data_IF_645277933571
#
_entry.id   IF_645277933571
#
_cell.length_a   1.000
_cell.length_b   1.000
_cell.length_c   1.000
_cell.angle_alpha   90.00
_cell.angle_beta   90.00
_cell.angle_gamma   90.00
#
_symmetry.space_group_name_H-M   'P 1'
#
loop_
_entity.id
_entity.type
_entity.pdbx_description
1 polymer ?
2 non-polymer ?
3 non-polymer ?
4 water ?
#
# COMPACT_ATOMS: atom_id res chain seq x y z
N UNK A 1 11.58 -9.43 15.29
CA UNK A 1 11.01 -9.18 13.93
C UNK A 1 11.89 -8.20 13.17
N UNK A 2 11.90 -8.33 11.85
CA UNK A 2 12.71 -7.44 11.02
C UNK A 2 12.00 -6.12 10.78
N UNK A 3 12.72 -5.03 10.99
CA UNK A 3 12.16 -3.70 10.77
C UNK A 3 12.56 -3.26 9.37
N UNK A 4 11.56 -3.03 8.52
CA UNK A 4 11.80 -2.62 7.15
C UNK A 4 11.71 -1.10 7.01
N UNK A 5 12.26 -0.59 5.91
CA UNK A 5 12.33 0.84 5.65
C UNK A 5 11.69 1.25 4.33
N UNK A 6 10.43 1.70 4.37
CA UNK A 6 9.71 2.13 3.16
C UNK A 6 10.41 3.27 2.42
N UNK A 7 10.42 3.19 1.09
CA UNK A 7 11.02 4.23 0.28
C UNK A 7 10.10 5.46 0.31
N UNK A 8 10.57 6.61 -0.21
CA UNK A 8 9.80 7.86 -0.23
C UNK A 8 8.29 7.84 -0.45
N UNK A 9 7.83 7.39 -1.61
CA UNK A 9 6.40 7.39 -1.88
C UNK A 9 5.61 6.55 -0.88
N UNK A 10 6.00 5.30 -0.70
CA UNK A 10 5.29 4.43 0.23
C UNK A 10 5.25 5.04 1.63
N UNK A 11 6.38 5.54 2.10
CA UNK A 11 6.44 6.13 3.44
C UNK A 11 5.46 7.29 3.57
N UNK A 12 5.39 8.12 2.52
CA UNK A 12 4.49 9.26 2.52
C UNK A 12 3.04 8.83 2.73
N UNK A 13 2.65 7.72 2.10
CA UNK A 13 1.29 7.23 2.22
C UNK A 13 1.02 6.69 3.62
N UNK A 14 2.02 6.03 4.20
CA UNK A 14 1.88 5.48 5.54
C UNK A 14 1.73 6.61 6.55
N UNK A 15 2.55 7.65 6.42
CA UNK A 15 2.46 8.77 7.34
C UNK A 15 1.15 9.53 7.21
N UNK A 16 0.61 9.60 6.00
CA UNK A 16 -0.65 10.30 5.80
C UNK A 16 -1.75 9.56 6.54
N UNK A 17 -1.58 8.25 6.69
CA UNK A 17 -2.56 7.42 7.37
C UNK A 17 -2.35 7.37 8.88
N UNK A 18 -1.28 8.00 9.36
CA UNK A 18 -1.03 8.01 10.79
C UNK A 18 0.31 7.49 11.27
N UNK A 19 1.09 6.88 10.39
CA UNK A 19 2.40 6.36 10.79
C UNK A 19 3.30 7.50 11.26
N UNK A 20 4.08 7.26 12.31
CA UNK A 20 4.95 8.30 12.86
C UNK A 20 6.43 7.94 12.97
N UNK A 21 6.89 6.96 12.20
CA UNK A 21 8.29 6.57 12.24
C UNK A 21 8.80 6.22 10.84
N UNK A 22 10.07 5.84 10.75
CA UNK A 22 10.68 5.50 9.46
C UNK A 22 10.85 4.01 9.21
N UNK A 23 10.84 3.21 10.28
CA UNK A 23 10.99 1.76 10.12
C UNK A 23 9.83 1.06 10.81
N UNK A 24 9.39 -0.05 10.22
CA UNK A 24 8.26 -0.81 10.74
C UNK A 24 8.41 -2.30 10.49
N UNK A 25 7.58 -3.10 11.16
CA UNK A 25 7.58 -4.53 10.91
C UNK A 25 6.66 -4.58 9.69
N UNK A 26 6.68 -5.67 8.95
CA UNK A 26 5.80 -5.76 7.79
C UNK A 26 4.35 -5.66 8.22
N UNK A 27 4.03 -6.18 9.40
CA UNK A 27 2.67 -6.12 9.91
C UNK A 27 2.22 -4.67 10.07
N UNK A 28 3.12 -3.82 10.56
CA UNK A 28 2.81 -2.41 10.75
C UNK A 28 2.65 -1.70 9.41
N UNK A 29 3.54 -2.00 8.46
CA UNK A 29 3.46 -1.39 7.13
C UNK A 29 2.10 -1.68 6.54
N UNK A 30 1.72 -2.95 6.56
CA UNK A 30 0.44 -3.38 6.01
C UNK A 30 -0.74 -2.74 6.72
N UNK A 31 -0.68 -2.66 8.05
CA UNK A 31 -1.76 -2.05 8.82
C UNK A 31 -1.96 -0.61 8.36
N UNK A 32 -0.87 0.14 8.28
CA UNK A 32 -0.95 1.54 7.87
C UNK A 32 -1.43 1.69 6.42
N UNK A 33 -1.03 0.78 5.54
CA UNK A 33 -1.47 0.87 4.15
C UNK A 33 -2.97 0.63 4.11
N UNK A 34 -3.44 -0.30 4.95
CA UNK A 34 -4.86 -0.58 5.02
C UNK A 34 -5.60 0.66 5.48
N UNK A 35 -5.05 1.34 6.48
CA UNK A 35 -5.68 2.56 6.98
C UNK A 35 -5.74 3.63 5.89
N UNK A 36 -4.69 3.70 5.08
CA UNK A 36 -4.62 4.66 3.98
C UNK A 36 -5.75 4.38 3.00
N UNK A 37 -5.92 3.11 2.66
CA UNK A 37 -6.97 2.68 1.73
C UNK A 37 -8.36 3.04 2.25
N UNK A 38 -8.60 2.85 3.55
CA UNK A 38 -9.89 3.19 4.13
C UNK A 38 -10.08 4.70 4.12
N UNK A 39 -9.03 5.43 4.49
CA UNK A 39 -9.07 6.89 4.55
C UNK A 39 -9.36 7.51 3.19
N UNK A 40 -8.74 6.96 2.15
CA UNK A 40 -8.91 7.46 0.78
C UNK A 40 -10.13 6.87 0.08
N UNK A 41 -10.82 5.96 0.76
CA UNK A 41 -11.99 5.30 0.19
C UNK A 41 -11.68 4.65 -1.15
N UNK A 42 -10.54 3.97 -1.21
CA UNK A 42 -10.12 3.31 -2.44
C UNK A 42 -10.78 1.96 -2.68
N UNK A 43 -11.36 1.38 -1.63
CA UNK A 43 -12.02 0.08 -1.80
C UNK A 43 -13.31 0.21 -2.62
N UNK A 44 -13.64 -0.86 -3.32
CA UNK A 44 -14.84 -0.92 -4.15
C UNK A 44 -16.10 -0.92 -3.28
N UNK A 45 -17.10 -0.14 -3.68
CA UNK A 45 -18.34 -0.06 -2.91
C UNK A 45 -19.10 -1.37 -2.79
N UNK A 46 -19.15 -2.13 -3.88
CA UNK A 46 -19.88 -3.40 -3.93
C UNK A 46 -19.07 -4.63 -3.52
N UNK A 47 -17.80 -4.67 -3.92
CA UNK A 47 -16.90 -5.77 -3.58
C UNK A 47 -15.78 -5.10 -2.80
N UNK A 48 -16.02 -4.94 -1.50
CA UNK A 48 -15.10 -4.25 -0.62
C UNK A 48 -13.68 -4.77 -0.46
N UNK A 49 -13.40 -5.98 -0.94
CA UNK A 49 -12.05 -6.52 -0.83
C UNK A 49 -11.20 -6.00 -1.99
N UNK A 50 -11.86 -5.43 -2.99
CA UNK A 50 -11.17 -4.88 -4.16
C UNK A 50 -10.70 -3.45 -3.88
N UNK A 51 -9.44 -3.17 -4.20
CA UNK A 51 -8.87 -1.84 -3.99
C UNK A 51 -8.58 -1.19 -5.34
N UNK A 52 -9.16 -0.01 -5.57
CA UNK A 52 -8.99 0.75 -6.81
C UNK A 52 -7.82 1.73 -6.67
N UNK A 53 -6.84 1.62 -7.55
CA UNK A 53 -5.67 2.49 -7.50
C UNK A 53 -5.51 3.40 -8.71
N UNK A 54 -6.34 3.20 -9.72
CA UNK A 54 -6.24 4.00 -10.94
C UNK A 54 -6.38 5.51 -10.76
N UNK A 55 -7.05 5.96 -9.70
CA UNK A 55 -7.23 7.39 -9.49
C UNK A 55 -6.43 7.92 -8.29
N UNK A 56 -5.49 7.11 -7.79
CA UNK A 56 -4.70 7.49 -6.62
C UNK A 56 -3.21 7.24 -6.81
N UNK A 57 -2.35 7.99 -6.09
CA UNK A 57 -0.90 7.80 -6.22
C UNK A 57 -0.46 6.37 -5.90
N UNK A 58 -1.29 5.64 -5.15
CA UNK A 58 -0.97 4.26 -4.82
C UNK A 58 -0.82 3.46 -6.12
N UNK A 59 -1.53 3.90 -7.16
CA UNK A 59 -1.47 3.21 -8.44
C UNK A 59 -0.08 3.15 -9.05
N UNK A 60 0.79 4.08 -8.66
CA UNK A 60 2.15 4.12 -9.17
C UNK A 60 2.97 2.92 -8.71
N UNK A 61 2.53 2.29 -7.63
CA UNK A 61 3.25 1.15 -7.07
C UNK A 61 2.80 -0.21 -7.60
N UNK A 62 1.74 -0.23 -8.41
CA UNK A 62 1.22 -1.47 -8.97
C UNK A 62 1.19 -1.47 -10.49
N UNK A 63 1.33 -2.65 -11.09
CA UNK A 63 1.26 -2.76 -12.53
C UNK A 63 -0.22 -2.76 -12.86
N UNK A 64 -0.92 -3.75 -12.32
CA UNK A 64 -2.36 -3.87 -12.49
C UNK A 64 -2.97 -2.90 -11.48
N UNK A 65 -3.79 -1.98 -11.97
CA UNK A 65 -4.39 -0.96 -11.12
C UNK A 65 -5.42 -1.39 -10.07
N UNK A 66 -5.81 -2.65 -10.09
CA UNK A 66 -6.76 -3.14 -9.09
C UNK A 66 -6.20 -4.38 -8.43
N UNK A 67 -6.24 -4.43 -7.10
CA UNK A 67 -5.76 -5.61 -6.41
C UNK A 67 -6.75 -5.92 -5.30
N UNK A 68 -6.77 -7.17 -4.87
CA UNK A 68 -7.66 -7.59 -3.80
C UNK A 68 -6.88 -7.71 -2.51
N UNK A 69 -7.51 -7.37 -1.39
CA UNK A 69 -6.82 -7.47 -0.11
C UNK A 69 -6.57 -8.94 0.23
N UNK A 70 -7.16 -9.85 -0.56
CA UNK A 70 -6.98 -11.29 -0.35
C UNK A 70 -5.67 -11.78 -0.99
N UNK A 71 -5.11 -10.97 -1.88
CA UNK A 71 -3.88 -11.33 -2.58
C UNK A 71 -2.65 -10.95 -1.77
N UNK A 72 -2.44 -11.64 -0.65
CA UNK A 72 -1.32 -11.33 0.23
C UNK A 72 0.07 -11.47 -0.38
N UNK A 73 0.30 -12.49 -1.20
CA UNK A 73 1.62 -12.64 -1.80
C UNK A 73 1.88 -11.49 -2.77
N UNK A 74 0.86 -11.10 -3.52
CA UNK A 74 1.00 -10.01 -4.48
C UNK A 74 1.27 -8.69 -3.75
N UNK A 75 0.55 -8.46 -2.66
CA UNK A 75 0.73 -7.24 -1.88
C UNK A 75 2.12 -7.19 -1.25
N UNK A 76 2.60 -8.33 -0.76
CA UNK A 76 3.93 -8.38 -0.17
C UNK A 76 4.97 -8.07 -1.25
N UNK A 77 4.71 -8.54 -2.47
CA UNK A 77 5.63 -8.30 -3.57
C UNK A 77 5.73 -6.80 -3.87
N UNK A 78 4.58 -6.12 -3.88
CA UNK A 78 4.56 -4.68 -4.14
C UNK A 78 5.34 -3.93 -3.09
N UNK A 79 5.12 -4.28 -1.83
CA UNK A 79 5.82 -3.60 -0.75
C UNK A 79 7.33 -3.80 -0.85
N UNK A 80 7.75 -5.03 -1.16
CA UNK A 80 9.17 -5.33 -1.28
C UNK A 80 9.88 -4.46 -2.31
N UNK A 81 9.16 -4.08 -3.36
CA UNK A 81 9.75 -3.23 -4.40
C UNK A 81 9.89 -1.81 -3.87
N UNK A 82 9.26 -1.54 -2.73
CA UNK A 82 9.28 -0.22 -2.14
C UNK A 82 9.90 -0.16 -0.75
N UNK A 83 10.95 -0.96 -0.56
CA UNK A 83 11.67 -0.99 0.70
C UNK A 83 13.14 -0.73 0.38
N UNK A 84 13.83 -0.02 1.26
CA UNK A 84 15.24 0.26 1.07
C UNK A 84 16.00 -1.06 1.26
N UNK A 85 16.71 -1.49 0.23
CA UNK A 85 17.47 -2.73 0.29
C UNK A 85 18.87 -2.50 0.85
X LIG B 1 -6.79 -5.06 6.08
X LIG B 1 -5.36 -5.31 6.12
X LIG B 1 -4.71 -4.78 7.41
X LIG B 1 -4.72 -4.70 4.88
X LIG B 1 -5.34 -6.87 6.07
X LIG B 1 -5.25 -7.45 7.48
X LIG B 1 -4.21 -7.40 5.23
X LIG B 1 -6.66 -7.22 5.49
X LIG B 1 -7.46 -6.22 5.56
X LIG B 1 -8.89 -6.24 5.17
X LIG B 1 -5.53 -4.32 3.80
X LIG B 1 -4.95 -3.85 2.62
X LIG B 1 -3.56 -3.75 2.53
X LIG B 1 -2.82 -3.27 1.00
X LIG B 1 -2.75 -4.05 3.63
X LIG B 1 -3.34 -4.52 4.81
X LIG B 1 -3.02 -7.79 5.87
X LIG B 1 -1.95 -8.25 5.11
X LIG B 1 -2.07 -8.32 3.72
X LIG B 1 -0.70 -8.86 2.76
X LIG B 1 -3.26 -7.95 3.09
X LIG B 1 -4.33 -7.49 3.85
X LIG B 1 -7.36 -3.84 6.59
X LIG B 1 -6.76 -2.77 6.43
X LIG B 1 -8.60 -3.87 7.25
X LIG B 1 -9.23 -2.59 7.58
X LIG B 1 -10.74 -2.72 7.39
X LIG B 1 -11.28 -3.84 8.20
X LIG B 1 -10.64 -5.13 7.83
X LIG B 1 -9.09 -5.06 7.95
X LIG B 1 -9.65 -7.38 5.43
X LIG B 1 -10.99 -7.45 5.04
X LIG B 1 -11.59 -6.37 4.38
X LIG B 1 -13.04 -6.46 3.98
X LIG B 1 -13.13 -6.81 2.49
X LIG B 1 -13.74 -5.12 4.23
X LIG B 1 -10.84 -5.21 4.11
X LIG B 1 -9.50 -5.17 4.50
X LIG B 1 -8.74 -4.07 4.21
X LIG B 1 -9.40 -3.03 3.51
X LIG B 1 -8.45 -1.83 3.33
X LIG B 1 -13.73 -7.55 4.80
X LIG B 1 -13.38 -5.03 8.86
X LIG B 1 -14.91 -4.96 8.70
X LIG B 1 -15.68 -6.48 9.16
X LIG B 1 -17.43 -6.17 9.12
X LIG B 1 -15.30 -6.80 10.53
X LIG B 1 -15.36 -7.49 8.14
X LIG B 1 -12.75 -3.87 8.09
X LIG C 1 -1.79 -14.39 -3.77
X LIG C 1 -1.39 -12.98 -3.99
X LIG C 1 -1.60 -14.75 -2.35
X LIG C 1 -3.21 -14.56 -4.14
X LIG C 1 -0.96 -15.27 -4.62
X LIG D 1 1.41 -5.91 -9.85
X LIG D 1 1.98 -6.76 -10.91
X LIG D 1 2.34 -4.81 -9.54
X LIG D 1 0.13 -5.34 -10.32
X LIG D 1 1.16 -6.71 -8.64
#
# INVERSE_FOLDING_TARGET
>A
EKLVQPTPLLLSLLKSAGAQKETFTMKEVLYHLGQYIMAKQLYDEKQQHIVHCSNDPLGELFGVQEFSVKEHRRIYAMISRNLVS
>B hetero
1 1F0 N1 C5 C57 C51 C4 C47 C41 N3 C2 C21 C56 C55 C54 CL5 C53 C52 C42 C43 C44 CL4 C45 C46 C10 O10 N10 C14 C13 N12 C12 C11 C22 C23 C24 C30 C33 C31 C25 C26 O27 C28 C29 C32 C16 C17 S17 C19 O17 O18 C15
>C hetero
1 SO4 S O1 O2 O3 O4
>D hetero
1 SO4 S O1 O2 O3 O4
#
